data_IF_461148100674
#
_entry.id   IF_461148100674
#
_cell.length_a   1.000
_cell.length_b   1.000
_cell.length_c   1.000
_cell.angle_alpha   90.00
_cell.angle_beta   90.00
_cell.angle_gamma   90.00
#
_symmetry.space_group_name_H-M   'P 1'
#
loop_
_entity.id
_entity.type
_entity.pdbx_description
1 polymer ?
#
# COMPACT_ATOMS: atom_id res chain seq x y z
N UNK A 1 18.90 5.79 12.57
CA UNK A 1 17.23 6.67 12.40
C UNK A 1 16.13 5.86 12.59
N UNK A 2 15.54 6.27 13.67
CA UNK A 2 13.90 5.08 13.91
C UNK A 2 13.38 5.76 12.71
N UNK A 3 13.14 4.88 11.55
CA UNK A 3 12.57 5.77 10.48
C UNK A 3 11.14 5.19 10.68
N UNK A 4 10.55 4.75 11.79
CA UNK A 4 9.52 4.39 12.39
C UNK A 4 8.15 5.24 12.66
N UNK A 5 6.84 5.50 11.90
CA UNK A 5 5.78 6.36 12.10
C UNK A 5 5.40 6.43 13.45
N UNK A 6 5.05 6.96 14.29
CA UNK A 6 4.43 7.07 15.49
C UNK A 6 2.73 6.65 15.50
N UNK A 7 1.95 5.88 16.24
CA UNK A 7 0.62 5.31 16.34
C UNK A 7 -0.36 6.69 15.62
N UNK A 8 -0.16 7.78 16.57
CA UNK A 8 -0.76 9.48 16.22
C UNK A 8 -0.31 9.59 14.64
N UNK A 9 1.05 9.09 14.26
CA UNK A 9 0.98 9.35 12.56
C UNK A 9 0.39 8.46 12.14
N UNK A 10 0.29 7.55 12.18
CA UNK A 10 -0.25 6.26 11.52
C UNK A 10 -1.86 6.89 11.48
N UNK A 11 -2.63 6.93 12.23
CA UNK A 11 -4.17 7.28 12.77
C UNK A 11 -4.54 8.65 11.77
N UNK A 12 -3.29 9.56 11.95
CA UNK A 12 -3.72 10.96 11.04
C UNK A 12 -4.24 10.44 10.11
N UNK A 13 -2.82 9.52 9.29
CA UNK A 13 -2.65 9.04 7.49
C UNK A 13 -4.31 8.57 7.52
N UNK A 14 -4.68 7.82 8.59
CA UNK A 14 -6.00 6.67 8.17
C UNK A 14 -7.30 7.39 7.88
N UNK A 15 -6.89 9.13 8.32
CA UNK A 15 -8.34 9.77 8.31
C UNK A 15 -8.05 10.61 6.77
N UNK A 16 -7.22 10.31 5.54
CA UNK A 16 -6.72 10.75 5.08
C UNK A 16 -7.52 9.69 3.70
N UNK A 17 -7.82 10.22 2.53
CA UNK A 17 -8.03 9.27 1.40
C UNK A 17 -7.15 8.69 0.51
N UNK A 18 -7.40 7.43 0.00
CA UNK A 18 -5.90 6.98 -0.60
C UNK A 18 -5.55 8.14 -1.85
N UNK A 19 -6.66 8.52 -2.67
CA UNK A 19 -6.51 9.60 -3.65
C UNK A 19 -5.64 10.60 -3.43
N UNK A 20 -6.15 11.59 -2.02
CA UNK A 20 -5.52 12.13 -1.78
C UNK A 20 -3.59 12.28 -1.39
N UNK A 21 -3.65 11.05 -0.93
CA UNK A 21 -2.00 10.41 -0.50
C UNK A 21 -1.06 10.56 -2.04
N UNK A 22 -1.97 9.88 -3.10
CA UNK A 22 -1.32 9.55 -4.07
C UNK A 22 -0.94 10.90 -4.93
N UNK A 23 -1.96 11.70 -4.88
CA UNK A 23 -1.54 13.09 -5.49
C UNK A 23 -0.77 13.88 -5.00
N UNK A 24 -0.54 14.05 -3.47
CA UNK A 24 0.28 14.87 -2.54
C UNK A 24 2.01 14.36 -3.23
N UNK A 25 2.21 12.65 -3.20
CA UNK A 25 3.20 12.26 -3.94
C UNK A 25 3.85 12.60 -5.27
N UNK A 26 2.99 12.85 -6.09
CA UNK A 26 3.15 13.13 -7.63
C UNK A 26 4.14 14.02 -7.91
N UNK A 27 4.36 15.37 -7.33
CA UNK A 27 5.27 16.43 -7.53
C UNK A 27 6.51 16.23 -7.00
N UNK A 28 6.63 15.21 -6.19
CA UNK A 28 7.80 14.28 -5.64
C UNK A 28 8.86 13.74 -6.60
N UNK A 29 8.33 13.21 -7.94
CA UNK A 29 8.67 12.73 -9.21
C UNK A 29 9.66 11.44 -9.11
N UNK A 30 9.79 10.53 -8.01
CA UNK A 30 9.95 9.55 -7.47
C UNK A 30 9.62 8.22 -8.20
N UNK A 31 8.82 7.91 -8.99
CA UNK A 31 7.88 6.81 -9.41
C UNK A 31 7.34 7.46 -10.84
N UNK A 32 6.73 6.76 -11.47
CA UNK A 32 5.91 7.04 -12.41
C UNK A 32 4.43 7.42 -11.99
N UNK A 33 3.39 7.85 -12.41
CA UNK A 33 1.66 7.97 -11.34
C UNK A 33 1.46 6.70 -11.93
N UNK A 34 1.79 5.53 -12.93
CA UNK A 34 1.50 4.32 -13.22
C UNK A 34 1.65 3.65 -12.30
N UNK A 35 2.75 3.71 -11.62
CA UNK A 35 3.22 2.84 -11.01
C UNK A 35 2.92 2.56 -9.51
N UNK A 36 2.67 0.99 -9.15
CA UNK A 36 2.06 0.92 -8.23
C UNK A 36 0.07 1.34 -8.22
N UNK A 37 -0.20 1.17 -9.46
CA UNK A 37 -1.67 1.35 -9.20
C UNK A 37 -2.43 -0.02 -9.45
N UNK A 38 -3.11 0.03 -8.42
CA UNK A 38 -4.02 -1.55 -8.38
C UNK A 38 -5.27 -1.47 -9.24
N UNK A 39 -5.08 -2.27 -10.18
CA UNK A 39 -6.55 -2.43 -10.98
C UNK A 39 -7.34 -2.54 -10.60
N UNK A 40 -8.77 -2.70 -11.36
CA UNK A 40 -10.28 -2.68 -10.73
C UNK A 40 -10.14 -4.28 -10.50
N UNK A 41 -9.81 -4.81 -10.88
CA UNK A 41 -9.93 -6.45 -10.16
C UNK A 41 -9.60 -6.81 -8.76
N UNK A 42 -8.78 -6.17 -7.72
CA UNK A 42 -8.67 -5.87 -6.36
C UNK A 42 -9.81 -5.08 -5.58
N UNK A 43 -10.34 -5.67 -5.35
CA UNK A 43 -11.53 -4.87 -4.29
C UNK A 43 -11.32 -5.33 -3.16
N UNK A 44 -11.97 -4.18 -2.09
CA UNK A 44 -12.32 -4.71 -0.41
C UNK A 44 -13.05 -5.14 -0.13
N UNK A 45 -12.47 -6.86 0.54
CA UNK A 45 -13.56 -7.86 0.84
C UNK A 45 -14.02 -7.57 2.16
N UNK A 46 -13.73 -6.54 3.05
CA UNK A 46 -14.22 -6.21 4.40
C UNK A 46 -14.36 -4.61 4.94
N UNK A 47 -15.08 -4.15 3.93
CA UNK A 47 -15.48 -2.85 4.12
C UNK A 47 -15.49 -2.31 5.66
N UNK A 48 -16.25 -2.85 6.05
CA UNK A 48 -16.67 -2.31 7.68
C UNK A 48 -15.59 -2.53 8.28
N UNK A 49 -14.75 -3.20 7.97
CA UNK A 49 -12.83 -2.97 8.92
C UNK A 49 -12.56 -1.45 8.65
N UNK A 50 -13.18 -0.61 8.17
CA UNK A 50 -12.65 0.28 7.74
C UNK A 50 -11.32 0.52 7.05
N UNK A 51 -10.94 1.96 6.78
CA UNK A 51 -9.62 2.24 6.04
C UNK A 51 -8.29 1.65 6.99
N UNK A 52 -7.60 1.31 6.30
CA UNK A 52 -6.19 0.53 6.91
C UNK A 52 -4.92 1.36 6.36
N UNK A 53 -3.89 1.80 7.59
CA UNK A 53 -2.30 1.85 7.43
C UNK A 53 -1.69 1.21 8.17
N UNK A 54 -0.33 1.26 7.09
CA UNK A 54 0.82 0.35 7.61
C UNK A 54 1.76 0.28 6.83
N UNK A 55 2.89 -0.40 7.26
CA UNK A 55 4.04 -0.87 6.92
C UNK A 55 3.54 -2.04 5.34
N UNK A 56 4.46 -1.75 4.22
CA UNK A 56 4.03 -2.47 3.01
C UNK A 56 4.70 -4.11 3.36
N UNK A 57 4.32 -5.17 3.34
CA UNK A 57 5.22 -6.21 3.94
C UNK A 57 5.04 -7.43 2.42
N UNK A 58 6.03 -7.57 1.19
CA UNK A 58 5.80 -8.09 -0.05
C UNK A 58 5.79 -9.24 -0.30
N UNK A 59 5.25 -10.63 -0.54
CA UNK A 59 5.51 -11.40 -0.68
C UNK A 59 5.07 -11.90 -2.11
N UNK A 60 5.58 -12.91 -2.70
CA UNK A 60 6.05 -13.88 -3.69
C UNK A 60 5.26 -15.43 -3.57
N UNK A 61 4.34 -15.78 -4.13
CA UNK A 61 3.28 -16.76 -4.05
C UNK A 61 3.40 -17.75 -5.74
N UNK A 62 3.80 -18.68 -5.47
CA UNK A 62 3.95 -19.57 -6.79
C UNK A 62 3.35 -21.10 -6.53
N UNK A 63 2.22 -21.51 -6.74
CA UNK A 63 1.21 -22.49 -6.52
C UNK A 63 1.87 -23.84 -7.54
N UNK A 64 2.19 -23.29 -8.44
CA UNK A 64 2.39 -24.02 -10.27
C UNK A 64 3.34 -24.48 -10.61
N UNK A 65 4.58 -23.66 -10.10
CA UNK A 65 5.75 -24.30 -10.60
C UNK A 65 6.58 -25.69 -9.49
N UNK A 66 7.12 -26.47 -10.45
CA UNK A 66 7.58 -27.83 -9.49
C UNK A 66 8.68 -27.49 -9.17
N UNK A 67 9.08 -27.57 -7.62
CA UNK A 67 10.29 -27.36 -7.12
C UNK A 67 10.42 -26.44 -7.01
N UNK A 68 10.93 -25.59 -5.47
CA UNK A 68 10.94 -24.17 -5.10
C UNK A 68 12.36 -23.72 -5.49
N UNK A 69 12.44 -22.75 -6.39
CA UNK A 69 13.49 -21.54 -6.30
C UNK A 69 13.07 -20.69 -5.25
N UNK A 70 14.46 -20.90 -4.55
CA UNK A 70 14.68 -19.61 -3.42
C UNK A 70 15.91 -19.10 -4.34
#
# INVERSE_FOLDING_TARGET
MDDTLTEAELEALRQIDTPTIANAIEPFNIRSNTDGFMGWDIRCMFPEMGVMVGYAVTGTLDTTTHGRVQ
#
